data_IF_496891489318
#
_entry.id   IF_496891489318
#
_cell.length_a   1.000
_cell.length_b   1.000
_cell.length_c   1.000
_cell.angle_alpha   90.00
_cell.angle_beta   90.00
_cell.angle_gamma   90.00
#
_symmetry.space_group_name_H-M   'P 1'
#
loop_
_entity.id
_entity.type
_entity.pdbx_description
1 polymer ?
#
# COMPACT_ATOMS: atom_id res chain seq x y z
N UNK A 1 2.67 4.91 25.34
CA UNK A 1 2.71 6.54 25.15
C UNK A 1 2.21 6.83 23.79
N UNK A 2 2.92 6.23 22.69
CA UNK A 2 2.79 7.35 21.71
C UNK A 2 0.85 6.64 21.07
N UNK A 3 0.78 6.00 20.79
CA UNK A 3 -0.11 5.21 20.68
C UNK A 3 -1.67 5.71 21.52
N UNK A 4 -1.43 5.75 22.61
CA UNK A 4 -2.55 6.69 23.44
C UNK A 4 -2.22 8.36 23.12
N UNK A 5 -1.46 8.73 23.04
CA UNK A 5 -1.60 10.39 22.47
C UNK A 5 -2.05 10.75 20.96
N UNK A 6 -1.28 9.75 20.49
CA UNK A 6 -2.74 9.79 19.39
C UNK A 6 -4.02 9.54 18.99
N UNK A 7 -4.55 8.93 20.03
CA UNK A 7 -5.86 8.52 20.31
C UNK A 7 -6.36 9.89 21.21
N UNK A 8 -6.04 9.84 22.26
CA UNK A 8 -6.24 11.12 22.53
C UNK A 8 -6.48 12.57 22.01
N UNK A 9 -5.72 12.32 20.79
CA UNK A 9 -5.69 13.61 20.25
C UNK A 9 -6.93 13.30 18.45
N UNK A 10 -7.48 12.32 18.70
CA UNK A 10 -8.64 11.94 17.40
C UNK A 10 -8.19 11.22 16.37
N UNK A 11 -6.47 10.76 16.74
CA UNK A 11 -5.48 10.49 15.59
C UNK A 11 -5.59 8.82 15.80
N UNK A 12 -5.98 8.06 15.00
CA UNK A 12 -5.79 6.66 13.99
C UNK A 12 -4.49 6.46 13.30
N UNK A 13 -3.66 5.32 13.61
CA UNK A 13 -2.49 4.52 13.36
C UNK A 13 -2.82 3.70 12.07
N UNK A 14 -2.30 3.84 10.90
CA UNK A 14 -2.44 2.95 9.71
C UNK A 14 -0.89 1.93 9.57
N UNK A 15 -1.09 0.90 10.01
CA UNK A 15 0.25 0.08 9.73
C UNK A 15 -0.03 -0.09 8.64
N UNK A 16 1.65 -1.23 8.28
CA UNK A 16 1.39 -2.16 6.91
C UNK A 16 2.04 -2.95 6.98
N UNK A 17 2.05 -3.99 6.68
CA UNK A 17 2.32 -5.98 6.56
C UNK A 17 2.75 -6.24 5.58
N UNK A 18 4.24 -6.47 5.08
CA UNK A 18 4.07 -7.03 4.01
C UNK A 18 4.13 -8.59 3.81
N UNK A 19 2.75 -9.40 2.31
CA UNK A 19 2.62 -10.17 2.86
C UNK A 19 3.39 -11.32 3.16
N UNK A 20 4.71 -11.46 2.13
CA UNK A 20 5.79 -12.35 2.62
C UNK A 20 7.14 -11.79 3.70
N UNK A 21 7.60 -12.92 3.94
CA UNK A 21 8.88 -12.23 4.93
C UNK A 21 9.86 -12.17 4.33
N UNK A 22 11.19 -12.14 4.75
CA UNK A 22 12.64 -12.32 4.29
C UNK A 22 12.94 -13.71 4.48
N UNK A 23 13.85 -14.58 3.78
CA UNK A 23 14.07 -15.70 3.95
C UNK A 23 15.27 -16.07 5.27
N UNK A 24 16.20 -15.18 5.60
CA UNK A 24 16.97 -15.07 6.83
C UNK A 24 15.68 -13.98 7.58
N UNK A 25 14.99 -14.77 8.27
CA UNK A 25 13.97 -14.21 9.70
C UNK A 25 14.07 -15.35 10.55
N UNK A 26 13.75 -14.70 11.51
CA UNK A 26 13.16 -15.88 12.74
C UNK A 26 12.01 -16.65 12.49
N UNK A 27 10.91 -15.59 11.48
CA UNK A 27 9.52 -16.76 10.82
C UNK A 27 9.83 -17.86 10.02
N UNK A 28 11.09 -17.23 9.30
CA UNK A 28 11.43 -18.77 8.43
C UNK A 28 11.84 -19.67 9.25
N UNK A 29 12.94 -19.52 9.66
CA UNK A 29 13.62 -19.99 10.91
C UNK A 29 12.90 -21.42 12.05
N UNK A 30 11.76 -20.67 12.48
CA UNK A 30 11.29 -20.99 12.95
C UNK A 30 9.64 -22.22 12.81
N UNK A 31 9.30 -21.81 11.58
CA UNK A 31 8.16 -21.91 11.24
C UNK A 31 8.00 -22.68 9.74
N UNK A 32 9.37 -23.25 9.18
CA UNK A 32 9.63 -23.95 8.08
C UNK A 32 8.75 -24.56 7.24
N UNK A 33 7.53 -25.51 8.14
CA UNK A 33 6.69 -25.82 7.62
C UNK A 33 5.39 -25.31 6.83
N UNK A 34 5.61 -23.78 7.07
CA UNK A 34 4.45 -22.79 6.58
C UNK A 34 4.95 -22.06 5.17
N UNK A 35 6.16 -22.76 4.52
CA UNK A 35 6.73 -22.24 3.89
C UNK A 35 7.60 -23.29 2.61
N UNK A 36 7.09 -23.01 1.17
CA UNK A 36 8.15 -23.39 0.05
C UNK A 36 9.58 -24.34 0.17
N UNK A 37 9.84 -24.57 0.90
CA UNK A 37 11.38 -24.95 1.18
C UNK A 37 11.80 -26.17 0.99
N UNK A 38 12.82 -26.56 0.60
CA UNK A 38 13.31 -27.95 0.26
C UNK A 38 13.63 -28.43 1.83
N UNK A 39 13.53 -29.54 2.54
CA UNK A 39 13.61 -30.44 3.04
C UNK A 39 15.34 -30.36 3.44
N UNK A 40 15.82 -30.72 3.28
CA UNK A 40 17.46 -30.83 3.35
C UNK A 40 18.61 -30.21 3.39
N UNK A 41 18.16 -28.69 2.56
CA UNK A 41 18.74 -27.85 2.53
C UNK A 41 18.13 -25.70 3.29
N UNK A 42 17.02 -26.48 3.35
CA UNK A 42 16.21 -25.48 4.28
C UNK A 42 16.08 -24.34 2.84
N UNK A 43 16.62 -24.60 1.91
CA UNK A 43 16.11 -23.73 0.69
C UNK A 43 14.94 -23.48 0.28
N UNK A 44 14.71 -21.92 -0.92
CA UNK A 44 13.19 -21.84 -1.12
C UNK A 44 13.54 -22.82 -2.32
N UNK A 45 12.37 -23.42 -2.78
CA UNK A 45 12.18 -24.32 -4.08
C UNK A 45 11.40 -22.93 -4.87
N UNK A 46 11.01 -22.42 -4.22
CA UNK A 46 10.24 -21.11 -5.35
C UNK A 46 10.56 -20.02 -4.29
N UNK A 47 10.38 -18.80 -5.52
CA UNK A 47 10.30 -17.26 -4.42
C UNK A 47 9.38 -16.51 -4.90
N UNK A 48 9.34 -15.06 -4.40
CA UNK A 48 7.96 -13.92 -4.45
C UNK A 48 8.38 -13.29 -5.68
N UNK A 49 7.66 -13.14 -6.41
CA UNK A 49 7.85 -11.86 -7.23
C UNK A 49 6.75 -11.40 -8.23
N UNK A 50 6.82 -10.34 -8.95
CA UNK A 50 5.35 -10.03 -10.26
C UNK A 50 5.89 -9.78 -11.67
N UNK A 51 5.20 -10.78 -12.47
CA UNK A 51 5.71 -10.75 -13.91
C UNK A 51 6.16 -9.56 -14.92
N UNK A 52 6.35 -9.84 -15.54
CA UNK A 52 6.97 -8.37 -16.47
C UNK A 52 5.33 -8.00 -16.41
N UNK A 53 5.82 -6.45 -17.02
CA UNK A 53 4.42 -5.65 -17.24
C UNK A 53 5.13 -4.52 -18.33
N UNK A 54 4.22 -3.39 -18.28
CA UNK A 54 4.52 -2.29 -18.77
C UNK A 54 5.73 -1.31 -18.54
N UNK A 55 6.32 -1.37 -17.15
CA UNK A 55 7.07 -1.02 -16.73
C UNK A 55 8.07 -1.75 -16.56
N UNK A 56 8.25 -3.01 -16.74
CA UNK A 56 9.82 -4.04 -16.59
C UNK A 56 9.64 -4.94 -17.26
N UNK A 57 10.27 -4.85 -17.80
CA UNK A 57 10.46 -5.65 -19.13
C UNK A 57 10.61 -7.39 -18.51
N UNK A 58 11.56 -7.47 -17.27
CA UNK A 58 11.64 -8.90 -16.88
C UNK A 58 10.84 -8.83 -15.38
N UNK A 59 9.95 -8.58 -14.90
CA UNK A 59 8.88 -8.12 -14.15
C UNK A 59 10.19 -7.70 -12.46
N UNK A 60 9.73 -8.22 -11.61
CA UNK A 60 10.37 -8.21 -10.17
C UNK A 60 10.41 -9.37 -9.62
N UNK A 61 11.81 -9.95 -9.35
CA UNK A 61 11.92 -11.06 -8.38
C UNK A 61 12.45 -10.75 -6.95
N UNK A 62 11.45 -11.14 -5.88
CA UNK A 62 12.28 -10.14 -4.71
C UNK A 62 13.00 -11.26 -3.85
N UNK A 63 12.68 -12.58 -4.53
CA UNK A 63 13.26 -13.77 -3.58
C UNK A 63 13.03 -14.48 -1.96
N UNK A 64 11.70 -13.64 -1.79
CA UNK A 64 11.39 -14.45 -0.51
C UNK A 64 10.99 -15.49 -1.04
N UNK A 65 10.64 -16.64 0.22
CA UNK A 65 9.92 -17.64 0.31
C UNK A 65 8.69 -17.72 -0.11
N UNK A 66 8.31 -18.54 -0.97
CA UNK A 66 6.40 -18.78 -0.51
C UNK A 66 5.67 -19.34 0.59
N UNK A 67 4.90 -18.78 0.43
CA UNK A 67 3.60 -19.68 1.88
C UNK A 67 3.50 -21.17 1.22
N UNK A 68 3.41 -22.09 1.84
CA UNK A 68 2.71 -23.51 1.88
C UNK A 68 1.12 -23.62 1.98
N UNK A 69 0.68 -22.45 1.37
CA UNK A 69 -1.23 -22.54 1.65
C UNK A 69 -1.73 -23.70 1.97
N UNK A 70 -1.49 -25.14 1.16
CA UNK A 70 -2.19 -26.32 1.57
C UNK A 70 -1.01 -27.39 1.53
N UNK A 71 -2.13 -28.29 1.45
CA UNK A 71 -1.16 -30.13 1.21
C UNK A 71 -1.65 -30.84 0.30
N UNK A 72 -1.45 -31.87 0.18
CA UNK A 72 -1.36 -32.79 -1.49
C UNK A 72 -2.81 -33.19 -1.25
N UNK A 73 -3.89 -32.94 -0.53
CA UNK A 73 -5.35 -33.22 -0.04
C UNK A 73 -6.07 -32.07 -0.27
N UNK A 74 -5.90 -30.68 -0.58
CA UNK A 74 -5.89 -29.66 -0.61
C UNK A 74 -6.69 -28.72 0.50
N UNK A 75 -6.35 -29.35 1.57
CA UNK A 75 -6.52 -28.78 2.80
C UNK A 75 -5.63 -27.59 3.56
N UNK A 76 -6.36 -26.51 3.51
CA UNK A 76 -5.27 -25.45 4.32
C UNK A 76 -4.18 -25.62 5.22
N UNK A 77 -2.78 -25.15 5.13
CA UNK A 77 -2.18 -25.55 6.34
C UNK A 77 -2.22 -24.94 7.69
N UNK A 78 -2.57 -25.80 8.19
CA UNK A 78 -3.15 -24.88 10.11
C UNK A 78 -2.05 -24.44 11.03
N UNK A 79 -1.02 -24.93 10.43
CA UNK A 79 0.59 -24.17 11.10
C UNK A 79 0.27 -22.61 10.68
N UNK A 80 0.47 -22.37 9.33
CA UNK A 80 0.60 -21.25 8.75
C UNK A 80 -0.87 -20.22 8.66
N UNK A 81 -1.93 -21.17 9.04
CA UNK A 81 -3.29 -20.15 9.76
C UNK A 81 -2.73 -19.75 11.17
N UNK A 82 -2.22 -20.32 12.09
CA UNK A 82 -1.75 -19.88 13.48
C UNK A 82 -0.77 -18.93 13.16
N UNK A 83 0.08 -18.90 12.18
CA UNK A 83 1.31 -18.03 12.49
C UNK A 83 0.49 -16.85 12.02
N UNK A 84 -0.37 -16.36 10.68
CA UNK A 84 -0.76 -15.84 10.51
C UNK A 84 -1.77 -14.70 11.49
N UNK A 85 -2.30 -15.64 12.01
CA UNK A 85 -3.82 -15.18 13.54
C UNK A 85 -2.69 -14.44 14.51
N UNK A 86 -1.59 -15.56 14.78
CA UNK A 86 -0.20 -14.50 15.61
C UNK A 86 0.08 -13.14 14.94
N UNK A 87 0.44 -13.23 14.15
CA UNK A 87 1.28 -11.69 13.17
C UNK A 87 0.01 -10.79 12.80
N UNK A 88 -1.12 -11.17 12.73
CA UNK A 88 -2.35 -10.43 12.88
C UNK A 88 -2.44 -9.45 14.15
N UNK A 89 -2.56 -10.80 15.21
CA UNK A 89 -2.69 -10.11 16.66
C UNK A 89 -1.79 -9.31 17.06
N UNK A 90 -0.24 -9.32 16.39
CA UNK A 90 0.55 -8.82 16.94
C UNK A 90 0.39 -7.32 16.42
N UNK A 91 0.44 -7.17 15.05
CA UNK A 91 0.17 -5.45 14.62
C UNK A 91 -0.86 -4.71 15.19
N UNK A 92 -2.37 -5.49 15.37
CA UNK A 92 -3.34 -4.91 15.85
C UNK A 92 -2.60 -4.52 17.35
N UNK A 93 -1.78 -4.31 17.90
CA UNK A 93 -1.46 -4.04 19.50
C UNK A 93 -0.74 -3.06 18.87
N UNK A 94 -0.40 -2.13 18.51
CA UNK A 94 0.26 -0.57 17.65
C UNK A 94 -0.36 0.22 16.77
N UNK A 95 -1.31 -0.65 16.12
CA UNK A 95 -2.18 0.26 15.15
C UNK A 95 -3.54 -0.27 15.25
N UNK A 96 -4.42 0.79 14.61
CA UNK A 96 -6.00 0.49 14.10
C UNK A 96 -5.80 0.36 13.37
N UNK A 97 -5.62 0.58 12.15
CA UNK A 97 -5.79 -0.45 11.03
C UNK A 97 -4.28 -0.84 10.35
N UNK A 98 -4.50 -2.30 9.59
CA UNK A 98 -3.94 -2.93 8.91
C UNK A 98 -3.81 -2.83 7.45
N UNK A 99 -2.97 -1.56 6.25
CA UNK A 99 -2.64 -2.43 5.18
C UNK A 99 -2.09 -3.59 4.59
N UNK A 100 -2.35 -4.10 4.08
CA UNK A 100 -0.95 -5.55 3.85
C UNK A 100 -1.35 -5.43 2.45
N UNK A 101 0.28 -5.12 2.28
CA UNK A 101 0.94 -4.82 1.01
C UNK A 101 0.88 -6.30 0.13
N UNK A 102 0.82 -6.06 -1.26
CA UNK A 102 0.70 -6.78 -2.08
C UNK A 102 -0.55 -8.20 -1.99
N UNK A 103 -1.71 -7.61 -1.33
CA UNK A 103 -2.75 -8.03 -0.89
C UNK A 103 -3.30 -9.14 -2.15
N UNK A 104 -3.11 -9.19 -3.36
CA UNK A 104 -3.33 -9.93 -4.48
C UNK A 104 -2.98 -11.58 -4.54
N UNK A 105 -2.05 -11.79 -3.47
CA UNK A 105 -1.21 -12.86 -3.41
C UNK A 105 -2.18 -13.83 -2.51
N UNK A 106 -3.53 -13.14 -1.94
CA UNK A 106 -4.28 -13.62 -0.92
C UNK A 106 -5.25 -14.54 -1.95
N UNK A 107 -5.43 -14.05 -3.41
CA UNK A 107 -6.25 -14.45 -4.32
C UNK A 107 -5.24 -15.42 -5.53
N UNK A 108 -4.19 -15.17 -5.77
CA UNK A 108 -3.36 -15.71 -7.07
C UNK A 108 -1.67 -14.87 -6.58
N UNK A 109 -0.78 -15.31 -6.98
CA UNK A 109 0.69 -15.40 -6.29
C UNK A 109 1.86 -15.76 -7.41
N UNK A 110 2.24 -14.81 -7.74
CA UNK A 110 3.51 -14.95 -9.03
C UNK A 110 4.83 -15.58 -8.53
N UNK A 111 4.47 -17.18 -9.00
CA UNK A 111 5.58 -17.94 -8.04
C UNK A 111 6.49 -18.21 -9.46
N UNK A 112 7.81 -18.09 -8.92
CA UNK A 112 8.95 -18.23 -9.58
C UNK A 112 9.95 -19.17 -9.36
N UNK A 113 10.65 -20.34 -10.29
CA UNK A 113 11.67 -21.45 -9.63
C UNK A 113 12.97 -20.82 -8.84
N UNK A 114 13.17 -21.36 -7.60
CA UNK A 114 14.12 -20.50 -7.36
C UNK A 114 15.54 -20.40 -7.77
N UNK A 115 15.55 -21.09 -8.96
CA UNK A 115 16.86 -21.35 -9.49
C UNK A 115 16.70 -20.00 -10.90
N UNK A 116 15.69 -19.40 -11.23
CA UNK A 116 15.51 -18.68 -12.42
C UNK A 116 16.40 -17.12 -11.59
N UNK A 117 16.71 -16.49 -12.31
CA UNK A 117 17.36 -15.10 -11.90
C UNK A 117 16.32 -13.89 -12.14
N UNK A 118 15.61 -13.82 -13.20
CA UNK A 118 14.46 -13.07 -12.99
C UNK A 118 12.90 -13.62 -12.71
N UNK A 119 12.24 -12.89 -12.88
CA UNK A 119 10.64 -13.24 -12.55
C UNK A 119 10.10 -13.29 -14.08
N UNK A 120 10.61 -13.63 -15.01
CA UNK A 120 9.86 -13.75 -16.61
C UNK A 120 9.65 -15.25 -16.68
N UNK A 121 10.09 -16.22 -16.08
CA UNK A 121 9.89 -17.50 -16.15
C UNK A 121 8.88 -18.11 -14.57
N UNK A 122 7.91 -17.57 -14.13
CA UNK A 122 7.18 -17.78 -13.00
C UNK A 122 5.94 -17.85 -14.43
N UNK A 123 4.61 -18.11 -12.43
CA UNK A 123 3.59 -18.88 -13.35
C UNK A 123 2.58 -18.15 -12.05
N UNK A 124 1.72 -17.82 -12.59
CA UNK A 124 0.06 -17.61 -11.44
C UNK A 124 -0.61 -19.10 -10.79
N UNK A 125 0.31 -18.94 -9.53
CA UNK A 125 -0.40 -20.10 -8.63
C UNK A 125 -2.18 -19.50 -7.60
N UNK A 126 -2.44 -20.06 -7.37
CA UNK A 126 -3.91 -19.53 -6.84
C UNK A 126 -3.67 -19.80 -5.34
N UNK A 127 -4.19 -18.50 -4.57
CA UNK A 127 -4.03 -18.44 -3.12
C UNK A 127 -5.02 -18.55 -2.22
N UNK A 128 -5.01 -18.64 -1.48
CA UNK A 128 -6.20 -19.37 -0.39
C UNK A 128 -7.43 -18.77 -0.39
N UNK A 129 -7.61 -17.32 -0.92
CA UNK A 129 -8.47 -16.29 -1.48
C UNK A 129 -9.59 -16.16 0.02
N UNK A 130 -10.78 -16.26 0.06
CA UNK A 130 -11.97 -15.91 0.96
C UNK A 130 -11.77 -17.04 2.28
N UNK A 131 -11.32 -18.41 2.08
CA UNK A 131 -11.71 -19.60 3.21
C UNK A 131 -10.48 -18.52 4.08
N UNK A 132 -9.27 -18.54 3.91
CA UNK A 132 -8.38 -17.56 4.57
C UNK A 132 -8.84 -16.37 5.66
N UNK A 133 -9.32 -15.53 4.81
CA UNK A 133 -9.69 -14.55 5.36
C UNK A 133 -11.26 -14.78 6.35
N UNK A 134 -11.91 -15.88 6.18
CA UNK A 134 -12.81 -16.79 6.82
C UNK A 134 -12.41 -17.06 8.36
N UNK A 135 -10.91 -17.82 8.04
CA UNK A 135 -10.21 -18.71 9.18
C UNK A 135 -9.77 -17.36 10.19
N UNK A 136 -9.35 -15.86 9.37
CA UNK A 136 -8.90 -15.21 10.01
C UNK A 136 -9.59 -14.52 10.80
N UNK A 137 -11.15 -14.21 10.35
CA UNK A 137 -12.20 -13.34 11.32
C UNK A 137 -12.25 -14.17 12.49
N UNK A 138 -11.86 -15.58 13.08
CA UNK A 138 -11.31 -16.30 14.26
C UNK A 138 -10.67 -16.01 15.13
N UNK A 139 -9.61 -15.56 14.70
CA UNK A 139 -8.27 -14.93 14.96
C UNK A 139 -7.97 -13.25 15.40
N UNK A 140 -8.15 -12.80 14.24
CA UNK A 140 -8.10 -11.12 14.06
C UNK A 140 -8.76 -10.43 13.15
N UNK A 141 -10.02 -9.72 13.87
CA UNK A 141 -10.91 -8.58 13.01
C UNK A 141 -10.43 -8.14 11.48
N UNK A 142 -11.01 -7.60 10.59
CA UNK A 142 -10.64 -6.59 9.66
C UNK A 142 -9.41 -6.49 8.88
N UNK A 143 -9.23 -7.28 7.56
CA UNK A 143 -7.89 -7.03 6.98
C UNK A 143 -8.04 -7.16 5.25
N UNK A 144 -7.30 -6.23 4.51
CA UNK A 144 -7.38 -6.46 2.66
C UNK A 144 -6.37 -5.20 2.11
N UNK A 145 -6.29 -5.20 0.90
CA UNK A 145 -7.09 -5.26 -0.33
C UNK A 145 -5.96 -4.92 -1.45
N UNK A 146 -6.26 -5.90 -3.13
CA UNK A 146 -6.05 -5.24 -4.00
C UNK A 146 -6.41 -6.32 -5.69
N UNK A 147 -6.71 -5.65 -6.70
CA UNK A 147 -6.64 -6.39 -7.91
C UNK A 147 -8.05 -7.04 -8.57
N UNK A 148 -8.63 -7.62 -9.26
CA UNK A 148 -9.87 -7.86 -10.24
C UNK A 148 -10.93 -9.12 -9.50
N UNK A 149 -10.60 -10.22 -9.90
CA UNK A 149 -11.26 -11.78 -8.76
C UNK A 149 -11.16 -11.11 -6.97
N UNK A 150 -9.77 -10.26 -6.65
CA UNK A 150 -10.09 -9.88 -5.66
C UNK A 150 -10.75 -8.70 -5.41
N UNK A 151 -11.36 -8.07 -5.98
CA UNK A 151 -12.21 -7.18 -5.93
C UNK A 151 -13.54 -7.41 -5.68
N UNK A 152 -14.05 -8.60 -6.21
CA UNK A 152 -15.10 -9.59 -5.74
C UNK A 152 -14.41 -10.14 -4.23
N UNK A 153 -13.43 -10.46 -3.95
CA UNK A 153 -12.68 -10.78 -2.74
C UNK A 153 -12.85 -9.67 -1.53
N UNK A 154 -12.42 -8.47 -1.96
CA UNK A 154 -12.51 -7.28 -1.12
C UNK A 154 -14.21 -6.93 -0.86
N UNK A 155 -14.59 -7.00 -1.84
CA UNK A 155 -16.34 -5.96 -1.41
C UNK A 155 -17.25 -7.34 -1.12
N UNK A 156 -16.68 -8.60 -1.39
CA UNK A 156 -17.65 -9.82 -0.26
C UNK A 156 -17.00 -9.23 1.36
N UNK A 157 -15.76 -9.52 1.49
CA UNK A 157 -15.29 -9.25 2.87
C UNK A 157 -15.62 -7.48 3.58
N UNK A 158 -15.84 -6.31 2.41
CA UNK A 158 -16.01 -5.21 2.83
C UNK A 158 -15.39 -4.07 2.73
N UNK A 159 -13.89 -4.94 2.54
CA UNK A 159 -12.64 -3.75 3.12
C UNK A 159 -12.50 -2.58 1.63
N UNK A 160 -11.55 -1.33 2.15
CA UNK A 160 -11.15 -0.15 1.37
C UNK A 160 -9.82 -0.73 0.05
N UNK A 161 -10.63 -0.23 -1.34
CA UNK A 161 -9.36 -0.25 -2.29
C UNK A 161 -8.44 1.08 -2.26
N UNK A 162 -7.19 0.69 -2.68
CA UNK A 162 -6.69 1.66 -3.19
C UNK A 162 -6.79 2.33 -4.31
N UNK A 163 -6.76 3.73 -4.14
CA UNK A 163 -6.31 4.90 -5.50
C UNK A 163 -5.14 5.90 -5.19
N UNK A 164 -4.48 5.56 -6.63
CA UNK A 164 -3.29 6.13 -6.50
C UNK A 164 -3.13 7.10 -7.61
N UNK A 165 -3.25 9.03 -7.88
CA UNK A 165 -3.62 10.06 -8.33
C UNK A 165 -2.11 9.71 -9.75
N UNK A 166 -0.95 9.50 -9.43
CA UNK A 166 0.45 9.39 -10.67
C UNK A 166 0.20 8.00 -11.39
N UNK A 167 -1.35 7.59 -11.46
CA UNK A 167 -1.85 6.12 -12.19
C UNK A 167 -2.79 6.63 -13.07
N UNK A 168 -3.17 7.53 -12.54
CA UNK A 168 -4.62 8.11 -13.44
C UNK A 168 -5.02 8.61 -14.23
N UNK A 169 -3.35 9.06 -15.34
CA UNK A 169 -3.10 9.55 -16.70
C UNK A 169 -2.20 8.98 -17.50
N UNK A 170 -2.04 7.38 -16.98
CA UNK A 170 -1.13 6.80 -18.35
C UNK A 170 -1.89 6.63 -18.72
N UNK A 171 -3.29 6.45 -19.43
CA UNK A 171 -4.31 5.95 -20.19
C UNK A 171 -5.59 6.15 -19.98
N UNK A 172 -6.41 5.66 -20.51
CA UNK A 172 -7.75 6.34 -21.35
C UNK A 172 -8.62 6.76 -19.87
N UNK A 173 -9.69 7.42 -20.22
CA UNK A 173 -10.99 7.71 -19.56
C UNK A 173 -11.73 7.22 -18.81
N UNK A 174 -11.60 5.93 -18.94
CA UNK A 174 -11.88 4.78 -17.97
C UNK A 174 -11.09 4.48 -17.41
N UNK A 175 -10.08 4.98 -17.22
CA UNK A 175 -9.18 4.44 -16.07
C UNK A 175 -9.36 4.58 -14.56
N UNK A 176 -9.32 3.60 -13.63
CA UNK A 176 -10.05 3.50 -12.62
C UNK A 176 -9.40 4.48 -11.36
N UNK A 177 -8.17 4.83 -11.72
CA UNK A 177 -7.29 5.85 -10.32
C UNK A 177 -8.13 7.10 -10.89
N UNK A 178 -8.56 7.71 -11.69
CA UNK A 178 -9.48 8.96 -12.34
C UNK A 178 -10.69 8.94 -11.03
N UNK A 179 -10.72 9.94 -10.60
CA UNK A 179 -11.73 10.14 -9.39
C UNK A 179 -13.36 10.36 -9.84
N UNK A 180 -13.60 10.93 -10.94
CA UNK A 180 -14.61 10.46 -11.77
C UNK A 180 -15.53 8.95 -12.13
N UNK A 181 -14.33 8.10 -12.08
CA UNK A 181 -14.38 6.60 -12.06
C UNK A 181 -14.45 5.97 -10.67
N UNK A 182 -14.13 6.78 -9.66
CA UNK A 182 -14.54 6.04 -8.07
C UNK A 182 -16.07 5.80 -7.83
N UNK A 183 -16.13 4.79 -8.09
CA UNK A 183 -17.99 3.74 -7.83
C UNK A 183 -18.18 3.46 -6.80
N UNK A 184 -16.98 3.68 -5.84
CA UNK A 184 -17.89 3.60 -3.89
C UNK A 184 -17.37 4.60 -3.36
N UNK A 185 -17.22 4.91 -2.13
CA UNK A 185 -16.63 5.67 -1.07
C UNK A 185 -15.78 5.13 -0.01
N UNK A 186 -15.86 3.50 -0.37
CA UNK A 186 -14.92 2.87 0.26
C UNK A 186 -13.78 2.36 -0.61
N UNK A 187 -13.30 3.16 -0.28
CA UNK A 187 -11.65 3.88 -0.73
C UNK A 187 -11.03 4.51 0.14
N UNK A 188 -9.39 4.56 -0.38
CA UNK A 188 -8.21 5.52 0.00
C UNK A 188 -7.68 5.74 -0.83
N UNK A 189 -7.72 7.07 -1.19
CA UNK A 189 -6.82 7.89 -2.09
C UNK A 189 -5.47 8.66 -1.84
N UNK A 190 -4.68 8.34 -2.53
CA UNK A 190 -2.98 8.76 -2.48
C UNK A 190 -2.97 9.72 -3.43
N UNK A 191 -2.07 10.81 -3.52
CA UNK A 191 -1.09 11.13 -4.45
C UNK A 191 -0.27 10.35 -5.24
N UNK A 192 0.54 9.60 -4.37
CA UNK A 192 1.35 8.71 -4.56
C UNK A 192 1.67 7.86 -3.18
N UNK A 193 2.30 6.58 -3.06
CA UNK A 193 2.75 6.11 -2.18
C UNK A 193 4.22 6.54 -1.74
N UNK A 194 4.86 5.30 -0.74
CA UNK A 194 6.03 5.49 -0.91
C UNK A 194 7.29 4.87 -2.03
N UNK A 195 6.42 4.40 -3.06
CA UNK A 195 7.01 3.87 -4.22
C UNK A 195 6.64 4.32 -5.23
N UNK A 196 5.91 5.25 -5.22
CA UNK A 196 6.32 6.25 -5.82
C UNK A 196 7.27 6.85 -5.50
N UNK A 197 7.38 8.37 -7.27
CA UNK A 197 7.89 9.23 -6.60
C UNK A 197 7.02 10.73 -5.90
N UNK A 198 7.75 11.58 -5.50
CA UNK A 198 6.82 12.67 -5.43
C UNK A 198 6.32 13.31 -6.48
N UNK A 199 4.75 13.78 -6.30
CA UNK A 199 4.21 13.74 -7.01
C UNK A 199 4.59 15.22 -8.20
N UNK A 200 5.74 16.03 -7.31
CA UNK A 200 6.53 16.96 -7.92
C UNK A 200 7.38 16.19 -8.89
N UNK A 201 8.05 15.43 -8.44
CA UNK A 201 8.91 14.55 -8.78
C UNK A 201 8.20 13.53 -9.75
N UNK A 202 7.23 13.17 -9.75
CA UNK A 202 6.15 12.49 -10.94
C UNK A 202 6.04 13.68 -11.92
N UNK A 203 5.56 14.51 -11.50
CA UNK A 203 6.03 15.74 -12.76
C UNK A 203 6.59 16.16 -13.86
N UNK A 204 8.14 16.10 -13.19
CA UNK A 204 9.01 16.76 -14.09
C UNK A 204 10.01 15.64 -14.50
N UNK A 205 10.22 13.89 -14.29
CA UNK A 205 10.42 13.13 -14.23
C UNK A 205 10.12 12.72 -16.04
N UNK A 206 11.26 12.62 -16.64
CA UNK A 206 11.57 12.43 -17.90
C UNK A 206 10.92 11.03 -18.57
N UNK A 207 10.65 9.96 -17.38
CA UNK A 207 10.02 8.72 -17.26
C UNK A 207 8.35 9.02 -17.67
N UNK A 208 7.79 9.61 -17.20
CA UNK A 208 6.42 10.00 -17.15
C UNK A 208 5.87 10.47 -18.63
N UNK A 209 5.42 9.91 -19.55
CA UNK A 209 4.65 10.34 -21.10
C UNK A 209 4.45 11.60 -20.67
N UNK A 210 4.65 12.79 -21.54
CA UNK A 210 4.03 14.03 -21.70
C UNK A 210 2.60 14.48 -21.85
N UNK A 211 1.87 13.33 -22.51
CA UNK A 211 0.89 12.82 -22.97
C UNK A 211 -0.17 13.02 -21.45
N UNK A 212 0.39 12.19 -20.28
CA UNK A 212 -0.11 11.94 -19.11
C UNK A 212 0.31 13.79 -18.47
N UNK A 213 1.49 14.10 -18.57
CA UNK A 213 1.62 15.42 -18.02
C UNK A 213 0.56 16.02 -18.25
N UNK A 214 -0.18 16.08 -19.56
CA UNK A 214 -1.19 17.21 -20.19
C UNK A 214 -2.13 16.78 -19.91
N UNK A 215 -2.74 15.65 -19.78
CA UNK A 215 -3.77 15.28 -19.70
C UNK A 215 -4.30 15.95 -17.71
N UNK A 216 -3.21 15.30 -16.75
CA UNK A 216 -3.26 15.69 -15.48
C UNK A 216 -3.48 17.36 -15.34
N UNK A 217 -3.10 18.40 -16.05
CA UNK A 217 -2.89 19.83 -15.53
C UNK A 217 -4.30 19.88 -16.50
N UNK A 218 -4.57 19.03 -17.32
CA UNK A 218 -6.32 19.33 -18.14
C UNK A 218 -7.22 19.28 -17.30
N UNK A 219 -7.08 17.97 -16.59
CA UNK A 219 -8.18 17.29 -15.48
C UNK A 219 -8.25 18.31 -14.14
N UNK A 220 -7.00 18.76 -13.81
CA UNK A 220 -7.05 19.53 -12.47
C UNK A 220 -7.39 20.67 -12.81
N UNK A 221 -7.39 21.31 -13.79
CA UNK A 221 -7.62 22.73 -14.71
C UNK A 221 -5.83 23.69 -13.99
N UNK A 222 -4.84 23.16 -13.30
CA UNK A 222 -3.76 23.82 -13.50
C UNK A 222 -3.45 24.74 -13.96
N UNK A 223 -2.78 25.92 -13.58
CA UNK A 223 -2.99 27.18 -14.39
C UNK A 223 -0.69 26.55 -14.53
N UNK A 224 -0.69 28.41 -15.44
CA UNK A 224 0.73 28.29 -15.78
C UNK A 224 1.50 29.26 -14.18
N UNK A 225 2.45 28.32 -13.14
CA UNK A 225 2.89 28.85 -12.42
C UNK A 225 1.98 28.18 -10.64
N UNK A 226 0.77 27.29 -10.98
CA UNK A 226 0.25 26.51 -10.31
C UNK A 226 0.75 25.27 -9.42
N UNK A 227 0.81 25.17 -8.07
CA UNK A 227 2.03 23.94 -7.67
C UNK A 227 1.27 22.56 -8.02
N UNK A 228 1.19 21.81 -8.64
CA UNK A 228 0.56 20.46 -9.26
C UNK A 228 0.53 19.46 -8.43
N UNK A 229 1.78 19.29 -7.16
CA UNK A 229 1.59 19.02 -5.79
C UNK A 229 -0.09 18.97 -4.97
N UNK A 230 -0.10 20.56 -4.75
CA UNK A 230 -1.39 20.63 -4.31
C UNK A 230 -2.47 20.75 -5.26
N UNK A 231 -2.61 20.62 -6.57
CA UNK A 231 -3.43 20.40 -7.27
C UNK A 231 -4.12 18.62 -7.61
N UNK A 232 -2.86 17.62 -7.06
CA UNK A 232 -2.99 16.59 -6.61
C UNK A 232 -3.53 16.24 -5.63
N UNK A 233 -3.09 17.27 -4.12
CA UNK A 233 -4.06 17.29 -2.81
C UNK A 233 -5.36 17.47 -3.27
N UNK A 234 -5.66 18.42 -4.00
CA UNK A 234 -7.01 18.87 -4.24
C UNK A 234 -7.63 18.00 -4.92
N UNK A 235 -7.41 17.43 -6.04
CA UNK A 235 -7.84 16.68 -6.71
C UNK A 235 -8.42 15.15 -5.67
N UNK A 236 -7.48 14.84 -4.89
CA UNK A 236 -7.69 13.69 -3.95
C UNK A 236 -9.11 14.05 -2.93
N UNK A 237 -8.93 15.26 -2.13
CA UNK A 237 -9.54 16.08 -1.13
C UNK A 237 -11.34 15.92 -1.66
N UNK A 238 -11.14 16.31 -3.17
CA UNK A 238 -11.97 16.72 -3.85
C UNK A 238 -12.99 15.25 -4.55
N UNK A 239 -12.32 13.70 -4.53
CA UNK A 239 -13.00 12.72 -4.71
C UNK A 239 -13.99 12.29 -3.27
N UNK A 240 -14.88 11.45 -4.01
CA UNK A 240 -15.81 10.64 -3.22
C UNK A 240 -14.60 9.59 -2.33
N UNK A 241 -13.97 9.81 -1.94
CA UNK A 241 -13.21 8.58 -1.24
C UNK A 241 -13.09 8.82 -0.02
N UNK A 242 -13.41 7.86 1.15
CA UNK A 242 -14.12 8.22 2.39
C UNK A 242 -12.83 8.66 3.33
N UNK A 243 -11.34 7.71 2.11
CA UNK A 243 -10.20 8.22 3.46
C UNK A 243 -9.23 8.95 2.47
N UNK A 244 -8.29 10.21 2.75
CA UNK A 244 -7.26 10.90 1.65
C UNK A 244 -5.81 10.43 2.27
N UNK A 245 -5.11 10.13 1.73
CA UNK A 245 -3.74 10.07 2.29
C UNK A 245 -2.64 10.51 1.36
N UNK A 246 -2.01 11.77 2.05
CA UNK A 246 -1.17 12.50 1.29
C UNK A 246 0.41 12.66 1.85
N UNK A 247 1.90 11.57 1.09
CA UNK A 247 2.91 11.76 1.64
C UNK A 247 3.48 13.19 2.14
N UNK A 248 4.45 13.24 2.97
CA UNK A 248 4.63 14.39 3.63
C UNK A 248 5.29 15.24 2.77
N UNK A 249 6.13 14.54 1.92
CA UNK A 249 7.21 15.26 0.75
C UNK A 249 5.87 16.23 0.02
N UNK A 250 4.72 15.38 -0.45
CA UNK A 250 3.74 16.39 -1.55
C UNK A 250 2.96 17.27 -0.71
N UNK A 251 2.89 17.16 0.82
CA UNK A 251 2.47 18.66 1.63
C UNK A 251 4.11 19.33 1.57
N UNK A 252 4.90 19.22 1.37
CA UNK A 252 5.99 20.30 1.39
C UNK A 252 6.41 20.90 0.12
N UNK A 253 5.92 19.80 -1.01
CA UNK A 253 6.31 20.22 -2.34
C UNK A 253 7.85 20.19 -2.70
N UNK A 254 8.51 18.61 -1.91
CA UNK A 254 10.24 17.92 -2.64
C UNK A 254 9.70 17.42 -3.63
N UNK A 255 10.69 17.00 -4.78
CA UNK A 255 11.13 16.81 -5.55
C UNK A 255 11.39 14.84 -5.86
N UNK A 256 11.83 14.68 -6.27
CA UNK A 256 12.72 13.23 -6.20
C UNK A 256 13.54 12.78 -5.70
N UNK A 257 14.26 14.20 -5.00
CA UNK A 257 15.56 13.87 -4.40
C UNK A 257 14.79 13.66 -2.85
N UNK A 258 13.51 13.98 -2.38
CA UNK A 258 12.69 13.35 -1.73
C UNK A 258 11.63 12.05 -1.79
N UNK A 259 12.25 11.10 -2.52
CA UNK A 259 11.48 9.84 -2.83
C UNK A 259 11.60 8.71 -1.85
N UNK A 260 11.06 8.21 -1.36
CA UNK A 260 11.02 6.95 0.10
C UNK A 260 11.64 5.87 -0.70
N UNK A 261 11.02 5.35 -1.79
CA UNK A 261 11.51 4.12 -2.18
C UNK A 261 11.65 3.75 -3.83
N UNK A 262 12.42 3.45 -4.36
CA UNK A 262 12.42 3.09 -5.85
C UNK A 262 12.26 1.88 -6.25
N UNK A 263 11.13 1.15 -6.58
CA UNK A 263 10.91 -0.22 -6.56
C UNK A 263 12.14 -1.28 -7.33
N UNK A 264 12.52 -2.21 -7.25
CA UNK A 264 13.81 -2.44 -7.98
C UNK A 264 15.04 -2.97 -7.78
N UNK A 265 15.38 -1.36 -6.71
CA UNK A 265 16.80 -0.99 -6.37
C UNK A 265 17.02 -1.36 -5.00
N UNK A 266 18.42 -1.86 -4.58
CA UNK A 266 18.58 -2.19 -3.63
C UNK A 266 19.62 -1.09 -2.44
N UNK A 267 19.57 -0.12 -3.36
CA UNK A 267 20.45 1.63 -2.33
C UNK A 267 20.12 2.35 -2.73
N UNK A 268 20.31 3.74 -1.53
CA UNK A 268 19.61 4.84 -1.50
C UNK A 268 18.23 4.76 -0.96
N UNK A 269 17.68 3.78 -0.85
CA UNK A 269 15.97 3.80 -0.78
C UNK A 269 15.70 4.04 1.32
N UNK A 270 14.21 4.43 1.39
CA UNK A 270 15.00 4.31 3.01
C UNK A 270 15.09 5.33 3.49
N UNK A 271 15.57 6.73 3.35
CA UNK A 271 16.54 7.53 3.94
C UNK A 271 16.31 8.95 4.21
N UNK A 272 15.42 8.99 3.15
CA UNK A 272 14.53 10.55 3.55
C UNK A 272 14.19 11.04 4.96
N UNK A 273 14.26 12.23 5.21
CA UNK A 273 13.87 12.70 6.38
C UNK A 273 13.45 14.58 6.54
N UNK A 274 12.31 13.80 6.85
CA UNK A 274 11.59 15.60 6.85
C UNK A 274 12.82 16.29 8.51
N UNK A 275 12.76 17.72 7.76
CA UNK A 275 13.60 18.70 9.08
C UNK A 275 12.56 19.59 9.67
N UNK A 276 12.73 19.17 11.23
CA UNK A 276 11.60 19.93 11.74
C UNK A 276 10.52 21.75 11.15
N UNK A 277 12.06 22.05 10.74
CA UNK A 277 11.84 23.53 10.67
C UNK A 277 9.88 23.65 9.32
N UNK A 278 10.46 22.86 8.78
CA UNK A 278 9.21 22.52 7.82
C UNK A 278 8.02 21.85 8.41
N UNK A 279 7.96 21.23 9.84
CA UNK A 279 6.43 20.97 10.76
C UNK A 279 6.32 22.18 11.67
N UNK A 280 5.78 23.23 10.73
CA UNK A 280 5.35 24.77 11.07
C UNK A 280 4.39 25.08 10.75
N UNK A 281 3.44 25.90 11.69
CA UNK A 281 2.28 26.35 11.16
C UNK A 281 1.60 26.75 9.91
N UNK A 282 2.40 27.39 9.16
CA UNK A 282 2.15 27.65 7.85
C UNK A 282 1.70 26.36 7.09
N UNK A 283 2.26 25.18 7.13
CA UNK A 283 2.21 24.02 6.23
C UNK A 283 0.83 23.73 6.78
N UNK A 284 0.86 23.52 8.41
CA UNK A 284 -0.35 22.96 8.99
C UNK A 284 -1.42 24.06 8.58
N UNK A 285 -1.64 24.97 8.78
CA UNK A 285 -2.94 25.59 7.97
C UNK A 285 -3.60 25.73 6.36
N UNK A 286 -2.52 25.86 5.66
CA UNK A 286 -2.54 25.46 4.42
C UNK A 286 -3.45 24.19 4.05
N UNK A 287 -2.80 22.62 4.74
CA UNK A 287 -3.27 21.67 5.15
C UNK A 287 -4.49 21.56 5.63
N UNK A 288 -5.05 22.71 6.68
CA UNK A 288 -6.05 22.78 7.38
C UNK A 288 -7.42 23.11 6.30
N UNK A 289 -6.88 24.45 5.88
CA UNK A 289 -7.65 25.36 4.89
C UNK A 289 -8.57 24.59 3.92
N UNK A 290 -7.48 23.16 3.83
CA UNK A 290 -8.10 22.77 2.07
C UNK A 290 -9.10 21.47 2.68
N UNK A 291 -8.60 20.68 3.77
CA UNK A 291 -9.54 20.08 4.65
C UNK A 291 -10.87 20.23 4.93
N UNK A 292 -10.84 22.05 5.61
CA UNK A 292 -12.03 22.20 6.01
C UNK A 292 -12.83 22.58 4.64
N UNK A 293 -12.12 22.95 3.60
CA UNK A 293 -13.14 23.13 2.13
C UNK A 293 -13.83 22.15 1.65
N UNK A 294 -12.84 21.19 1.24
CA UNK A 294 -13.35 19.81 1.12
C UNK A 294 -14.18 19.05 2.17
N UNK A 295 -14.59 19.66 3.23
CA UNK A 295 -15.28 18.87 4.17
C UNK A 295 -14.62 17.30 5.11
N UNK A 296 -13.61 17.52 5.11
CA UNK A 296 -12.87 16.57 5.26
C UNK A 296 -12.17 16.49 7.15
N UNK A 297 -12.56 17.71 7.61
CA UNK A 297 -11.71 17.70 9.37
C UNK A 297 -12.82 16.18 9.91
N UNK A 298 -12.01 15.63 10.61
CA UNK A 298 -12.32 14.67 11.66
C UNK A 298 -13.46 15.31 12.52
N UNK A 299 -14.86 14.25 12.86
CA UNK A 299 -15.82 13.91 13.94
C UNK A 299 -14.81 15.11 15.29
N UNK A 300 -15.74 15.51 16.09
CA UNK A 300 -14.92 15.69 17.20
C UNK A 300 -14.28 15.10 17.79
N UNK A 301 -13.25 15.35 18.70
CA UNK A 301 -12.66 13.67 19.19
C UNK A 301 -13.66 14.17 20.70
N UNK A 302 -13.23 13.05 21.30
CA UNK A 302 -13.57 12.72 22.67
C UNK A 302 -13.53 14.01 23.42
N UNK A 303 -14.09 14.41 24.76
CA UNK A 303 -13.47 15.16 25.59
C UNK A 303 -12.68 14.67 26.70
N UNK A 304 -13.08 13.77 26.57
CA UNK A 304 -12.23 12.38 27.68
C UNK A 304 -11.06 12.97 28.10
N UNK A 305 -10.26 12.91 27.43
CA UNK A 305 -8.27 13.31 27.74
C UNK A 305 -8.42 14.37 27.94
N UNK A 306 -9.09 15.36 27.97
CA UNK A 306 -8.54 17.24 28.21
C UNK A 306 -8.82 17.66 29.38
N UNK A 307 -8.43 16.32 30.46
CA UNK A 307 -8.49 16.85 31.57
C UNK A 307 -6.99 16.81 32.53
N UNK A 308 -5.80 17.14 31.89
CA UNK A 308 -4.64 16.35 32.29
C UNK A 308 -3.36 17.46 31.91
N UNK A 309 -3.56 18.94 31.66
CA UNK A 309 -2.64 19.80 31.32
C UNK A 309 -2.44 20.96 32.31
#
# INVERSE_FOLDING_TARGET
ILWDYAHCHGIRIIGDIPIYVALDSADVWAHQDCFLLDRETGRPTHVAGVPPDYFSETGQRWGNPLFKWGGDGGEMNQSLLAWWGQRFRHICRTVDVVRIDHFRGFEAYWQIPASEETAVNGEWVTGPGLAFFSEMKHHAEDLGVITPEVELLRDTLGFPGMKVLQFAFDSDEHNAYLPHNYTTVNCVVYTGTHDNDTTLGWYFSDTVRQASKAKALRYTRSQAGSPIHWDFIRLAYGSVAGLVIVPLQDVLGFGSDCRMNMPGTSEGNWRWRCAARFLNDETARALRDEVVFYNRLPARPDDSCRREQ
#
